data_IF_519366055897
#
_entry.id   IF_519366055897
#
_cell.length_a   1.000
_cell.length_b   1.000
_cell.length_c   1.000
_cell.angle_alpha   90.00
_cell.angle_beta   90.00
_cell.angle_gamma   90.00
#
_symmetry.space_group_name_H-M   'P 1'
#
loop_
_entity.id
_entity.type
_entity.pdbx_description
1 polymer ?
#
# COMPACT_ATOMS: atom_id res chain seq x y z
N UNK A 1 3.12 17.54 -52.98
CA UNK A 1 3.51 17.83 -51.67
C UNK A 1 2.56 17.86 -51.08
N UNK A 2 2.43 16.61 -50.04
CA UNK A 2 1.52 16.13 -49.22
C UNK A 2 2.43 16.09 -47.66
N UNK A 3 1.81 16.72 -46.50
CA UNK A 3 2.86 16.96 -45.73
C UNK A 3 2.42 15.90 -44.32
N UNK A 4 2.52 15.17 -44.20
CA UNK A 4 2.18 14.16 -42.95
C UNK A 4 2.07 15.00 -41.84
N UNK A 5 1.52 15.38 -41.34
CA UNK A 5 1.23 15.51 -40.04
C UNK A 5 1.74 14.32 -38.85
N UNK A 6 2.84 14.00 -38.45
CA UNK A 6 2.95 13.09 -37.57
C UNK A 6 2.49 13.61 -36.56
N UNK A 7 1.41 13.22 -35.65
CA UNK A 7 0.93 13.42 -34.23
C UNK A 7 1.38 12.58 -32.86
N UNK A 8 2.40 13.59 -32.70
CA UNK A 8 3.18 13.20 -31.76
C UNK A 8 2.45 13.00 -30.45
N UNK A 9 2.58 11.99 -30.02
CA UNK A 9 2.11 11.50 -29.06
C UNK A 9 2.50 12.20 -27.91
N UNK A 10 1.93 12.93 -27.01
CA UNK A 10 2.59 13.77 -26.06
C UNK A 10 2.17 12.54 -24.74
N UNK A 11 3.98 12.28 -24.41
CA UNK A 11 4.20 11.26 -23.46
C UNK A 11 3.17 12.06 -21.83
N UNK A 12 2.47 11.83 -21.81
CA UNK A 12 1.95 12.25 -20.23
C UNK A 12 2.16 11.25 -19.29
N UNK A 13 2.67 12.06 -18.03
CA UNK A 13 3.19 11.05 -17.03
C UNK A 13 2.29 10.11 -17.08
N UNK A 14 3.26 8.53 -16.34
CA UNK A 14 2.50 7.03 -16.48
C UNK A 14 1.25 7.45 -15.37
N UNK A 15 0.07 6.72 -15.68
CA UNK A 15 -0.99 6.82 -14.75
C UNK A 15 -0.71 5.84 -13.80
N UNK A 16 -1.26 6.13 -12.64
CA UNK A 16 -1.17 4.82 -11.63
C UNK A 16 -1.73 3.65 -11.79
N UNK A 17 -1.33 2.75 -10.86
CA UNK A 17 -2.16 1.10 -10.75
C UNK A 17 -3.06 1.82 -10.28
N UNK A 18 -4.77 1.51 -10.83
CA UNK A 18 -5.58 1.44 -10.85
C UNK A 18 -6.29 0.15 -9.86
N UNK A 19 -7.23 0.56 -8.47
CA UNK A 19 -7.68 -1.01 -7.71
C UNK A 19 -8.88 -0.78 -7.89
N UNK A 20 -9.50 -2.35 -8.30
CA UNK A 20 -10.43 -2.67 -8.36
C UNK A 20 -10.97 -3.89 -7.00
N UNK A 21 -12.54 -3.32 -6.31
CA UNK A 21 -12.60 -3.92 -5.24
C UNK A 21 -13.81 -4.83 -5.58
N UNK A 22 -13.79 -6.42 -5.57
CA UNK A 22 -14.69 -7.01 -5.95
C UNK A 22 -15.61 -7.82 -4.83
N UNK A 23 -17.32 -7.63 -4.61
CA UNK A 23 -17.40 -8.27 -3.67
C UNK A 23 -18.74 -8.66 -3.48
N UNK A 24 -19.61 -9.33 -2.96
CA UNK A 24 -20.70 -10.04 -3.17
C UNK A 24 -21.77 -9.33 -2.89
N UNK A 25 -21.05 -7.81 -2.19
CA UNK A 25 -21.94 -6.80 -1.39
C UNK A 25 -21.81 -5.42 -2.44
N UNK A 26 -22.84 -4.92 -2.27
CA UNK A 26 -22.46 -3.43 -3.21
C UNK A 26 -21.93 -2.52 -1.92
N UNK A 27 -21.81 -2.17 -0.93
CA UNK A 27 -22.07 -1.87 0.15
C UNK A 27 -20.40 -1.90 1.11
N UNK A 28 -19.93 -3.55 0.58
CA UNK A 28 -18.81 -3.93 1.02
C UNK A 28 -17.47 -3.13 0.51
N UNK A 29 -17.68 -3.58 -1.05
CA UNK A 29 -17.43 -2.56 -1.81
C UNK A 29 -16.50 -1.20 -1.77
N UNK A 30 -18.20 -0.55 -2.21
CA UNK A 30 -18.34 1.13 -1.50
C UNK A 30 -17.68 1.76 -0.54
N UNK A 31 -17.46 0.64 0.51
CA UNK A 31 -17.00 0.68 2.13
C UNK A 31 -15.96 0.93 1.82
N UNK A 32 -15.16 0.19 1.01
CA UNK A 32 -13.41 -0.17 0.58
C UNK A 32 -13.03 0.97 -0.13
N UNK A 33 -13.54 1.10 -1.22
CA UNK A 33 -13.72 2.15 -1.72
C UNK A 33 -13.22 4.08 -0.95
N UNK A 34 -14.15 3.83 0.16
CA UNK A 34 -14.25 5.29 0.77
C UNK A 34 -13.02 5.30 1.90
N UNK A 35 -12.93 3.54 2.43
CA UNK A 35 -12.03 3.68 3.16
C UNK A 35 -10.15 3.63 2.59
N UNK A 36 -10.28 3.17 1.40
CA UNK A 36 -8.62 3.35 1.51
C UNK A 36 -9.05 4.69 0.04
N UNK A 37 -9.59 5.20 0.26
CA UNK A 37 -9.68 6.78 -0.48
C UNK A 37 -9.01 7.92 0.74
N UNK A 38 -9.01 7.37 2.00
CA UNK A 38 -8.47 7.89 2.89
C UNK A 38 -7.11 8.56 3.02
N UNK A 39 -6.64 7.22 2.21
CA UNK A 39 -5.08 6.63 2.14
C UNK A 39 -3.94 6.88 1.16
N UNK A 40 -5.11 6.85 0.06
CA UNK A 40 -5.19 6.93 -1.32
C UNK A 40 -5.45 7.76 -2.10
N UNK A 41 -5.91 9.09 -2.45
CA UNK A 41 -6.65 10.05 -2.55
C UNK A 41 -6.71 10.40 -3.82
N UNK A 42 -5.29 10.32 -4.77
CA UNK A 42 -5.16 9.81 -6.12
C UNK A 42 -5.06 8.79 -6.93
N UNK A 43 -5.04 7.59 -6.04
CA UNK A 43 -5.48 6.22 -6.82
C UNK A 43 -6.86 6.33 -7.36
N UNK A 44 -6.88 5.62 -8.64
CA UNK A 44 -7.81 5.12 -9.38
C UNK A 44 -8.76 4.24 -8.31
N UNK A 45 -10.01 4.30 -7.41
CA UNK A 45 -10.27 2.89 -7.09
C UNK A 45 -11.65 3.10 -6.97
N UNK A 46 -11.66 1.82 -7.84
CA UNK A 46 -13.47 1.18 -8.33
C UNK A 46 -13.74 0.18 -7.64
N UNK A 47 -15.16 0.39 -7.46
CA UNK A 47 -15.93 -0.83 -6.63
C UNK A 47 -16.82 -1.92 -7.79
N UNK A 48 -16.97 -3.03 -7.34
CA UNK A 48 -17.34 -3.42 -8.71
C UNK A 48 -18.22 -4.61 -7.52
N UNK A 49 -19.15 -4.22 -6.49
CA UNK A 49 -20.10 -4.90 -5.70
C UNK A 49 -21.59 -5.50 -5.83
N UNK A 50 -22.00 -6.65 -6.13
CA UNK A 50 -23.37 -7.38 -5.91
C UNK A 50 -23.55 -7.15 -7.22
N UNK A 51 -25.13 -7.93 -7.10
CA UNK A 51 -25.33 -8.43 -8.76
C UNK A 51 -25.94 -7.12 -9.27
N UNK A 52 -26.59 -7.18 -10.91
CA UNK A 52 -26.92 -5.74 -11.55
C UNK A 52 -28.45 -5.34 -10.73
N UNK A 53 -29.09 -6.10 -10.36
CA UNK A 53 -30.61 -5.84 -9.24
C UNK A 53 -30.10 -5.44 -8.04
N UNK A 54 -28.49 -5.27 -8.15
CA UNK A 54 -28.09 -4.67 -6.29
C UNK A 54 -28.28 -5.96 -5.28
N UNK A 55 -28.49 -7.41 -5.86
CA UNK A 55 -28.68 -8.23 -4.87
C UNK A 55 -27.31 -9.05 -4.25
N UNK A 56 -27.05 -9.54 -3.84
CA UNK A 56 -25.89 -10.32 -2.86
C UNK A 56 -25.50 -11.09 -4.29
N UNK A 57 -24.41 -11.48 -4.72
CA UNK A 57 -23.71 -11.79 -5.89
C UNK A 57 -22.67 -10.99 -6.75
N UNK A 58 -22.19 -11.50 -7.37
CA UNK A 58 -21.07 -10.67 -8.45
C UNK A 58 -21.58 -10.03 -9.86
N UNK A 59 -21.34 -9.59 -10.63
CA UNK A 59 -21.64 -9.28 -11.81
C UNK A 59 -20.66 -9.13 -12.81
N UNK A 60 -20.80 -10.13 -13.98
CA UNK A 60 -19.64 -10.00 -14.72
C UNK A 60 -19.41 -8.34 -15.44
N UNK A 61 -20.66 -7.57 -15.80
CA UNK A 61 -20.91 -6.74 -16.69
C UNK A 61 -20.16 -5.50 -15.64
N UNK A 62 -20.60 -5.55 -14.48
CA UNK A 62 -19.68 -4.64 -13.11
C UNK A 62 -18.45 -4.62 -13.07
N UNK A 63 -18.10 -6.18 -13.22
CA UNK A 63 -16.62 -6.32 -12.86
C UNK A 63 -15.80 -5.79 -14.28
N UNK A 64 -16.29 -6.30 -15.72
CA UNK A 64 -15.57 -5.85 -16.42
C UNK A 64 -15.69 -4.02 -17.20
N UNK A 65 -16.97 -3.58 -16.85
CA UNK A 65 -16.70 -1.83 -16.67
C UNK A 65 -15.61 -1.54 -15.88
N UNK A 66 -15.59 -1.86 -14.20
CA UNK A 66 -14.89 -1.52 -13.23
C UNK A 66 -12.94 -1.57 -13.98
N UNK A 67 -13.11 -2.40 -14.45
CA UNK A 67 -11.55 -2.97 -15.27
C UNK A 67 -11.31 -2.03 -15.85
N UNK A 68 -12.12 -1.60 -16.65
CA UNK A 68 -11.68 -0.23 -17.89
C UNK A 68 -11.68 0.81 -17.58
N UNK A 69 -13.00 0.87 -16.03
CA UNK A 69 -12.40 2.40 -15.49
C UNK A 69 -11.13 2.67 -14.70
N UNK A 70 -10.72 1.77 -13.88
CA UNK A 70 -9.96 1.61 -13.59
C UNK A 70 -8.22 1.76 -14.00
N UNK A 71 -8.26 1.32 -15.51
CA UNK A 71 -7.22 1.55 -16.09
C UNK A 71 -6.62 2.54 -16.67
N UNK A 72 -5.58 3.32 -16.09
CA UNK A 72 -4.73 4.33 -16.49
C UNK A 72 -3.49 4.32 -17.68
N UNK A 73 -3.45 3.08 -17.68
CA UNK A 73 -2.32 2.57 -18.90
C UNK A 73 -1.00 2.40 -17.79
N UNK A 74 -1.09 2.19 -16.51
CA UNK A 74 -0.40 1.85 -15.83
C UNK A 74 -0.70 0.15 -15.36
N UNK A 75 -1.81 -0.17 -15.20
CA UNK A 75 -2.18 -1.44 -15.01
C UNK A 75 -3.48 -1.79 -13.87
N UNK A 76 -3.80 -2.61 -13.87
CA UNK A 76 -5.00 -3.01 -12.77
C UNK A 76 -4.92 -4.37 -11.49
N UNK A 77 -4.85 -3.80 -10.49
CA UNK A 77 -4.94 -4.68 -9.01
C UNK A 77 -6.58 -4.94 -9.09
N UNK A 78 -6.76 -6.46 -8.49
CA UNK A 78 -8.19 -6.65 -8.48
C UNK A 78 -8.28 -7.78 -7.39
N UNK A 79 -8.93 -7.27 -6.08
CA UNK A 79 -9.28 -7.54 -5.18
C UNK A 79 -10.84 -8.64 -4.70
N UNK A 80 -10.68 -9.44 -4.53
CA UNK A 80 -11.48 -10.00 -4.31
C UNK A 80 -12.29 -10.77 -2.49
N UNK A 81 -13.47 -10.81 -2.27
CA UNK A 81 -14.23 -11.22 -1.14
C UNK A 81 -13.55 -12.93 -0.90
N UNK A 82 -14.73 -13.56 -2.11
CA UNK A 82 -14.74 -15.27 -1.70
C UNK A 82 -14.48 -15.51 -3.07
N UNK A 83 -14.46 -16.91 -3.27
CA UNK A 83 -13.65 -17.75 -4.58
C UNK A 83 -14.75 -17.47 -5.50
N UNK A 84 -15.97 -17.70 -5.80
CA UNK A 84 -16.71 -17.13 -6.76
C UNK A 84 -16.43 -15.61 -7.56
N UNK A 85 -16.30 -14.43 -6.62
CA UNK A 85 -16.10 -13.35 -7.31
C UNK A 85 -14.70 -13.60 -7.95
N UNK A 86 -13.18 -14.21 -7.51
CA UNK A 86 -12.09 -14.58 -7.92
C UNK A 86 -12.63 -15.12 -9.68
N UNK A 87 -13.82 -16.16 -9.71
CA UNK A 87 -13.78 -17.00 -10.84
C UNK A 87 -14.64 -15.89 -11.74
N UNK A 88 -15.29 -15.02 -11.33
CA UNK A 88 -15.99 -14.08 -12.35
C UNK A 88 -15.14 -12.85 -12.32
N UNK A 89 -14.34 -12.19 -11.96
CA UNK A 89 -13.13 -11.51 -12.26
C UNK A 89 -12.21 -11.86 -13.34
N UNK A 90 -12.00 -13.55 -13.05
CA UNK A 90 -11.19 -14.04 -14.19
C UNK A 90 -11.79 -14.07 -15.28
N UNK A 91 -12.88 -14.58 -15.03
CA UNK A 91 -13.83 -14.72 -16.47
C UNK A 91 -13.67 -13.22 -17.70
N UNK A 92 -14.26 -12.12 -16.38
CA UNK A 92 -14.30 -10.69 -16.96
C UNK A 92 -12.86 -10.50 -17.52
N UNK A 93 -11.95 -10.83 -16.83
CA UNK A 93 -10.35 -10.58 -17.70
C UNK A 93 -9.49 -11.14 -18.64
N UNK A 94 -10.70 -12.58 -19.02
CA UNK A 94 -10.70 -13.52 -20.14
C UNK A 94 -11.05 -12.41 -21.33
N UNK A 95 -12.13 -11.55 -21.22
CA UNK A 95 -13.21 -10.92 -22.62
C UNK A 95 -12.03 -9.64 -22.70
N UNK A 96 -11.35 -9.12 -21.81
CA UNK A 96 -10.52 -7.98 -22.15
C UNK A 96 -9.77 -7.64 -23.04
N UNK A 97 -9.55 -6.81 -23.75
CA UNK A 97 -8.57 -7.01 -24.86
C UNK A 97 -7.15 -7.21 -24.60
N UNK A 98 -6.24 -7.65 -25.51
CA UNK A 98 -5.12 -8.39 -24.96
C UNK A 98 -4.25 -7.87 -24.60
N UNK A 99 -3.66 -6.48 -24.51
CA UNK A 99 -3.21 -5.20 -23.94
C UNK A 99 -3.66 -4.99 -22.58
N UNK A 100 -4.59 -4.66 -22.03
CA UNK A 100 -5.63 -4.69 -21.00
C UNK A 100 -5.58 -5.81 -20.20
N UNK A 101 -5.34 -7.30 -20.50
CA UNK A 101 -5.24 -8.26 -20.02
C UNK A 101 -3.67 -8.68 -19.46
N UNK A 102 -2.89 -8.39 -20.55
CA UNK A 102 -1.79 -8.51 -19.98
C UNK A 102 -1.10 -7.39 -18.82
N UNK A 103 -1.72 -6.39 -18.23
CA UNK A 103 -1.50 -5.72 -17.21
C UNK A 103 -2.96 -5.19 -16.47
N UNK A 104 -3.56 -6.22 -16.09
CA UNK A 104 -4.51 -6.65 -14.98
C UNK A 104 -3.79 -8.10 -14.22
N UNK A 105 -3.86 -7.75 -13.05
CA UNK A 105 -3.53 -8.88 -11.49
C UNK A 105 -4.49 -8.96 -10.76
N UNK A 106 -4.74 -10.17 -10.04
CA UNK A 106 -6.17 -10.60 -9.44
C UNK A 106 -5.12 -11.11 -8.23
N UNK A 107 -5.07 -10.19 -7.44
CA UNK A 107 -4.42 -10.41 -5.73
C UNK A 107 -4.99 -11.88 -4.98
N UNK A 108 -4.02 -12.63 -4.45
CA UNK A 108 -4.36 -13.70 -3.91
C UNK A 108 -3.91 -12.93 -2.48
N UNK A 109 -5.01 -12.01 -2.19
CA UNK A 109 -4.82 -11.38 -0.64
C UNK A 109 -6.20 -10.91 0.28
N UNK A 110 -6.24 -10.91 1.44
CA UNK A 110 -7.58 -10.55 2.13
C UNK A 110 -8.06 -9.21 1.80
N UNK A 111 -9.57 -9.41 1.31
CA UNK A 111 -9.73 -7.96 0.37
C UNK A 111 -9.76 -6.95 1.49
N UNK A 112 -9.70 -6.76 3.04
CA UNK A 112 -9.57 -5.25 3.26
C UNK A 112 -8.69 -4.93 3.45
N UNK A 113 -7.46 -5.96 4.04
CA UNK A 113 -6.05 -5.25 4.35
C UNK A 113 -5.19 -5.20 3.26
N UNK A 114 -5.17 -5.71 1.78
CA UNK A 114 -4.32 -6.08 0.71
C UNK A 114 -4.93 -5.01 0.39
N UNK A 115 -6.32 -4.75 0.05
CA UNK A 115 -6.57 -3.77 -0.66
C UNK A 115 -6.18 -2.30 -0.56
N UNK A 116 -6.36 -2.34 1.00
CA UNK A 116 -5.62 -0.77 1.76
C UNK A 116 -4.21 -0.66 1.49
N UNK A 117 -3.70 -1.90 1.26
CA UNK A 117 -2.19 -2.21 1.20
C UNK A 117 -1.70 -1.83 -0.30
N UNK A 118 -2.57 -2.10 -1.16
CA UNK A 118 -2.13 -2.38 -2.68
C UNK A 118 -2.55 -0.42 -2.87
N UNK A 119 -3.61 0.02 -2.29
CA UNK A 119 -4.02 1.73 -2.88
C UNK A 119 -2.97 2.29 -2.20
N UNK A 120 -1.90 2.34 -1.15
CA UNK A 120 -1.08 3.19 -0.92
C UNK A 120 0.11 2.74 -1.62
N UNK A 121 0.34 1.90 -1.63
CA UNK A 121 1.37 1.27 -2.69
C UNK A 121 1.30 1.71 -4.60
N UNK A 122 -0.10 1.97 -4.58
CA UNK A 122 -0.71 2.47 -6.14
C UNK A 122 -0.15 4.12 -6.16
N UNK A 123 -0.88 4.44 -4.54
CA UNK A 123 -0.29 6.39 -4.22
C UNK A 123 1.14 6.86 -4.02
N UNK A 124 1.79 6.23 -3.90
CA UNK A 124 3.47 6.21 -3.75
C UNK A 124 3.97 5.94 -5.27
N UNK A 125 3.00 5.64 -5.91
CA UNK A 125 3.90 5.32 -7.44
C UNK A 125 4.18 3.92 -8.26
N UNK A 126 3.93 2.70 -6.88
CA UNK A 126 4.56 1.90 -6.98
C UNK A 126 3.81 1.22 -8.62
N UNK A 127 5.06 0.21 -9.13
CA UNK A 127 3.89 -0.40 -10.44
C UNK A 127 3.72 -1.64 -10.14
N UNK A 128 3.15 -2.19 -11.35
CA UNK A 128 1.72 -3.53 -10.94
C UNK A 128 2.18 -4.33 -10.10
N UNK A 129 3.98 -4.55 -9.97
CA UNK A 129 3.98 -5.87 -9.31
C UNK A 129 4.24 -5.90 -8.07
N UNK A 130 5.10 -3.77 -7.46
CA UNK A 130 4.75 -3.37 -6.07
C UNK A 130 3.29 -3.56 -5.33
N UNK A 131 2.39 -3.80 -6.18
CA UNK A 131 1.42 -2.97 -6.02
C UNK A 131 0.43 -4.38 -5.62
N UNK A 132 0.75 -5.16 -6.33
CA UNK A 132 0.49 -6.83 -6.19
C UNK A 132 1.27 -6.90 -4.94
N UNK A 133 2.85 -7.25 -4.97
CA UNK A 133 3.30 -7.57 -3.81
C UNK A 133 3.19 -7.47 -2.38
N UNK A 134 2.16 -6.00 -2.45
CA UNK A 134 1.70 -4.98 -1.35
C UNK A 134 0.45 -5.40 -0.75
N UNK A 135 -0.49 -5.96 -2.00
CA UNK A 135 -1.52 -6.46 -1.57
C UNK A 135 -1.75 -8.20 -1.08
N UNK A 136 -0.36 -8.73 -1.40
CA UNK A 136 -0.29 -10.17 -1.21
C UNK A 136 0.53 -10.67 0.25
N UNK A 137 1.33 -9.17 0.67
CA UNK A 137 1.64 -9.25 1.89
C UNK A 137 0.81 -9.24 3.34
N UNK A 138 -0.83 -8.99 2.91
CA UNK A 138 -1.89 -8.87 3.74
C UNK A 138 -1.84 -9.83 4.15
N UNK A 139 -1.76 -11.33 3.22
CA UNK A 139 -2.08 -13.00 3.34
C UNK A 139 -1.20 -13.64 4.46
N UNK A 140 -0.02 -12.83 4.93
CA UNK A 140 1.03 -13.47 5.58
C UNK A 140 0.63 -13.90 6.88
N UNK A 141 0.83 -15.13 7.43
CA UNK A 141 0.39 -15.50 9.18
C UNK A 141 0.79 -14.30 9.44
N UNK A 142 0.39 -13.75 10.93
CA UNK A 142 1.02 -13.18 11.59
C UNK A 142 1.92 -14.03 12.39
N UNK A 143 3.14 -13.85 12.61
CA UNK A 143 4.41 -14.41 12.80
C UNK A 143 3.89 -13.64 14.42
N UNK A 144 3.84 -14.11 15.27
CA UNK A 144 3.37 -13.58 16.72
C UNK A 144 5.06 -13.87 17.16
N UNK A 145 6.00 -13.26 16.65
CA UNK A 145 7.08 -13.17 17.80
C UNK A 145 6.86 -12.80 18.89
N UNK A 146 7.35 -14.28 19.81
CA UNK A 146 7.12 -13.26 21.24
C UNK A 146 7.96 -12.64 21.40
N UNK A 147 7.77 -11.52 22.71
CA UNK A 147 8.20 -9.98 22.84
C UNK A 147 9.45 -10.10 23.11
N UNK A 148 9.94 -9.79 22.22
CA UNK A 148 11.76 -9.56 22.50
C UNK A 148 11.58 -8.83 23.54
N UNK A 149 12.63 -9.60 24.62
CA UNK A 149 12.96 -8.95 26.18
C UNK A 149 13.62 -7.93 25.44
N UNK A 150 13.88 -6.90 26.40
CA UNK A 150 14.35 -5.94 26.24
C UNK A 150 16.12 -5.82 26.32
N UNK A 151 16.52 -5.92 25.10
CA UNK A 151 18.25 -6.17 25.14
C UNK A 151 18.97 -5.46 25.83
N UNK A 152 19.44 -6.17 26.61
CA UNK A 152 20.58 -5.32 27.81
C UNK A 152 21.94 -4.51 26.85
N UNK A 153 21.68 -3.34 27.20
CA UNK A 153 22.64 -2.52 27.01
C UNK A 153 24.56 -3.49 26.50
N UNK A 154 24.67 -3.60 25.81
CA UNK A 154 26.05 -3.87 25.66
C UNK A 154 26.88 -2.34 25.52
N UNK A 155 27.48 -2.37 26.36
CA UNK A 155 28.23 -1.29 26.32
C UNK A 155 29.60 -1.88 25.78
N UNK A 156 29.75 -1.80 23.92
CA UNK A 156 31.04 -1.88 23.25
C UNK A 156 31.80 -0.96 23.44
N UNK A 157 32.78 -0.06 23.63
CA UNK A 157 33.85 0.71 23.39
C UNK A 157 34.58 -0.47 22.61
N UNK A 158 35.07 0.56 21.50
CA UNK A 158 36.02 0.35 21.10
C UNK A 158 36.33 -0.01 18.78
N UNK A 159 36.55 0.84 18.68
CA UNK A 159 37.26 0.97 17.38
C UNK A 159 36.79 0.63 16.00
N UNK A 160 37.07 2.27 15.16
CA UNK A 160 36.84 2.04 13.53
C UNK A 160 36.10 2.71 13.12
N UNK A 161 36.00 3.53 12.44
CA UNK A 161 35.47 4.33 11.25
C UNK A 161 34.94 3.59 10.23
N UNK A 162 33.57 2.67 10.41
CA UNK A 162 32.83 2.62 9.46
C UNK A 162 31.86 3.16 10.06
N UNK A 163 30.42 4.33 9.04
CA UNK A 163 29.54 4.87 9.77
C UNK A 163 28.52 3.86 9.81
N UNK A 164 28.58 3.50 11.71
CA UNK A 164 27.47 2.76 11.97
C UNK A 164 26.15 3.14 11.86
N UNK A 165 25.18 1.60 12.47
CA UNK A 165 23.82 2.02 12.52
C UNK A 165 23.58 3.60 12.54
N UNK A 166 22.48 4.70 11.92
CA UNK A 166 21.38 5.48 12.55
C UNK A 166 20.60 4.89 13.07
N UNK A 167 20.09 5.59 14.64
CA UNK A 167 18.84 5.49 15.35
C UNK A 167 18.37 6.43 15.94
N UNK A 168 16.90 6.69 16.09
CA UNK A 168 16.22 7.29 16.96
C UNK A 168 15.09 6.98 17.42
N UNK A 169 15.00 6.81 18.57
CA UNK A 169 13.67 6.43 19.43
C UNK A 169 13.43 7.46 19.66
N UNK A 170 11.82 7.51 19.29
CA UNK A 170 10.63 8.55 19.62
C UNK A 170 9.49 8.04 20.38
N UNK A 171 8.79 8.76 20.96
CA UNK A 171 7.55 8.09 21.99
C UNK A 171 6.14 8.81 20.92
N UNK A 172 5.40 7.61 20.66
CA UNK A 172 3.75 8.77 19.78
C UNK A 172 3.14 9.08 20.95
N UNK A 173 2.81 10.22 20.35
CA UNK A 173 1.84 11.18 21.04
C UNK A 173 0.43 11.14 20.45
N UNK A 174 0.01 10.58 19.10
CA UNK A 174 -1.08 10.70 18.63
C UNK A 174 -1.93 9.75 19.21
N UNK A 175 -3.36 10.10 19.54
CA UNK A 175 -4.64 9.25 20.46
C UNK A 175 -4.51 8.02 20.29
N UNK A 176 -4.71 7.86 19.00
CA UNK A 176 -4.76 6.26 18.54
C UNK A 176 -3.91 5.17 17.91
N UNK A 177 -2.20 5.75 18.08
CA UNK A 177 -1.38 5.45 17.56
C UNK A 177 -1.00 5.36 16.17
N UNK A 178 -0.21 3.92 15.74
CA UNK A 178 0.16 4.24 14.02
C UNK A 178 -1.03 3.19 13.63
N UNK A 179 -1.78 4.13 13.61
CA UNK A 179 -3.53 3.01 12.76
C UNK A 179 -3.37 2.91 11.18
N UNK A 180 -4.20 2.98 10.45
CA UNK A 180 -4.26 2.86 9.25
C UNK A 180 -3.53 4.45 8.42
N UNK A 181 -4.18 5.13 9.05
CA UNK A 181 -4.07 6.62 8.36
C UNK A 181 -2.87 7.54 8.67
N UNK A 182 -2.21 7.12 9.80
CA UNK A 182 -1.05 7.53 10.24
C UNK A 182 0.19 6.37 9.76
N UNK A 183 0.04 5.31 9.56
CA UNK A 183 0.77 4.58 9.29
C UNK A 183 1.02 4.72 7.80
N UNK A 184 0.13 5.08 6.48
CA UNK A 184 0.53 5.33 5.50
C UNK A 184 0.58 6.83 5.47
N UNK A 185 0.51 7.80 6.24
CA UNK A 185 1.42 8.98 6.16
C UNK A 185 2.94 8.83 6.32
N UNK A 186 2.81 7.60 7.10
CA UNK A 186 4.20 7.15 7.35
C UNK A 186 4.92 6.73 6.14
N UNK A 187 4.32 5.79 5.73
CA UNK A 187 5.43 4.85 4.74
C UNK A 187 5.50 5.33 3.35
N UNK A 188 4.13 6.80 3.13
CA UNK A 188 4.44 7.89 2.15
C UNK A 188 5.47 8.80 2.34
N UNK A 189 5.91 8.97 3.38
CA UNK A 189 7.26 9.97 3.38
C UNK A 189 8.54 9.00 3.41
N UNK A 190 8.39 7.68 4.30
CA UNK A 190 9.18 6.99 3.93
C UNK A 190 10.00 7.01 2.15
N UNK A 191 8.71 6.40 1.55
CA UNK A 191 9.20 6.33 -0.03
C UNK A 191 9.69 7.80 -1.14
N UNK A 192 9.89 8.91 0.17
CA UNK A 192 10.03 9.47 -0.86
C UNK A 192 12.24 9.99 -0.74
N UNK A 193 12.52 8.93 0.11
CA UNK A 193 13.93 8.94 0.35
C UNK A 193 14.22 7.34 0.19
N UNK A 194 15.31 7.34 -0.82
CA UNK A 194 15.90 6.31 -1.46
C UNK A 194 17.00 5.50 -0.47
N UNK A 195 16.32 4.85 1.04
CA UNK A 195 17.14 4.48 1.85
C UNK A 195 16.60 3.40 2.22
N UNK A 196 17.05 2.61 3.12
CA UNK A 196 16.74 1.60 3.55
C UNK A 196 16.36 1.98 5.18
N UNK A 197 15.38 2.00 6.14
CA UNK A 197 14.87 2.47 6.94
C UNK A 197 13.91 1.27 7.32
N UNK A 198 14.20 0.98 8.79
CA UNK A 198 13.10 0.19 9.70
C UNK A 198 12.29 1.13 10.40
N UNK A 199 11.25 0.04 11.16
CA UNK A 199 10.53 0.88 12.37
C UNK A 199 10.22 -0.42 13.52
N UNK A 200 11.20 -0.71 14.50
CA UNK A 200 11.04 -1.57 15.60
C UNK A 200 11.42 -2.98 14.79
N UNK A 201 12.37 -2.87 13.70
CA UNK A 201 12.68 -4.54 12.78
C UNK A 201 11.65 -4.28 11.54
N UNK A 202 10.37 -3.70 11.61
CA UNK A 202 10.05 -3.82 10.41
C UNK A 202 10.42 -2.87 9.16
N UNK A 203 10.42 -3.19 7.82
CA UNK A 203 10.33 -2.25 6.63
C UNK A 203 9.57 -0.97 7.00
N UNK A 204 10.22 -0.03 6.65
CA UNK A 204 9.39 1.76 6.39
C UNK A 204 8.18 1.76 6.01
N UNK A 205 8.90 0.76 4.28
CA UNK A 205 7.96 1.18 3.56
C UNK A 205 6.64 0.00 3.64
N UNK A 206 6.60 -0.56 4.26
CA UNK A 206 5.65 -1.66 4.64
C UNK A 206 4.46 -1.38 5.54
N UNK A 207 3.38 -1.01 5.19
CA UNK A 207 2.24 -0.33 4.94
C UNK A 207 2.03 -1.15 6.76
N UNK A 208 1.51 -2.77 6.12
CA UNK A 208 1.07 -3.65 6.94
C UNK A 208 2.47 -4.40 7.81
N UNK A 209 3.54 -3.79 7.57
CA UNK A 209 4.58 -4.02 8.30
C UNK A 209 4.72 -3.87 9.62
N UNK A 210 4.15 -2.41 9.26
CA UNK A 210 4.37 -1.13 10.47
C UNK A 210 2.99 -1.22 11.11
N UNK A 211 1.60 -1.58 10.62
CA UNK A 211 0.62 -1.81 11.50
C UNK A 211 0.71 -3.06 12.34
N UNK A 212 0.91 -4.18 11.77
CA UNK A 212 1.62 -5.17 12.86
C UNK A 212 2.29 -5.15 14.09
N UNK A 213 2.71 -4.26 13.91
CA UNK A 213 3.56 -3.97 15.48
C UNK A 213 2.51 -3.62 16.43
N UNK A 214 1.44 -2.38 16.38
CA UNK A 214 0.21 -2.61 17.13
C UNK A 214 0.62 -1.53 17.90
N UNK A 215 1.68 -0.72 17.65
CA UNK A 215 1.91 0.55 18.09
C UNK A 215 0.55 1.54 18.83
N UNK A 216 0.32 1.91 19.71
CA UNK A 216 -0.41 2.98 20.86
C UNK A 216 0.33 4.02 21.23
N UNK A 217 -0.27 5.18 21.61
CA UNK A 217 -0.27 6.26 22.16
C UNK A 217 0.91 5.98 23.73
N UNK A 218 2.00 6.63 23.74
CA UNK A 218 2.76 6.09 24.35
C UNK A 218 4.13 5.20 24.73
N UNK A 219 3.94 4.40 23.66
CA UNK A 219 4.70 3.35 23.22
C UNK A 219 5.87 3.86 22.42
N UNK A 220 7.24 3.20 22.79
CA UNK A 220 8.45 4.18 21.82
C UNK A 220 8.19 3.15 20.49
N UNK A 221 9.37 3.78 19.61
CA UNK A 221 9.54 3.80 18.30
C UNK A 221 10.66 3.95 17.84
N UNK A 222 11.32 2.49 17.25
CA UNK A 222 12.93 3.08 17.26
C UNK A 222 12.78 2.74 15.65
N UNK A 223 13.17 3.87 14.77
CA UNK A 223 13.85 3.82 13.53
C UNK A 223 15.30 4.00 13.38
N UNK A 224 15.33 2.73 12.40
CA UNK A 224 16.69 2.72 12.19
C UNK A 224 17.06 2.60 10.62
N UNK A 225 18.34 2.98 10.21
CA UNK A 225 19.09 2.32 8.91
C UNK A 225 20.65 2.02 9.51
N UNK A 226 20.95 1.65 7.92
CA UNK A 226 22.52 0.81 8.27
C UNK A 226 23.34 1.66 8.48
N UNK A 227 23.39 2.67 7.78
CA UNK A 227 24.61 4.13 7.26
C UNK A 227 23.99 5.11 7.57
N UNK A 228 24.60 6.01 7.55
CA UNK A 228 24.71 7.69 7.63
C UNK A 228 23.93 8.05 6.25
N UNK A 229 24.25 7.44 5.15
CA UNK A 229 23.14 7.77 4.25
C UNK A 229 21.43 7.77 4.37
N UNK A 230 20.94 7.06 5.48
CA UNK A 230 19.50 6.65 5.84
C UNK A 230 19.32 7.84 6.81
N UNK A 231 20.67 8.65 8.14
CA UNK A 231 19.89 9.94 8.61
C UNK A 231 18.92 10.74 8.67
N UNK A 232 19.05 11.05 7.12
CA UNK A 232 17.69 12.34 6.69
C UNK A 232 16.27 12.02 6.51
N UNK A 233 16.13 10.21 6.41
CA UNK A 233 14.98 9.53 6.25
C UNK A 233 14.68 9.15 7.96
N UNK A 234 15.66 8.81 8.73
CA UNK A 234 15.12 8.15 10.06
C UNK A 234 15.15 9.46 11.02
N UNK A 235 15.89 10.45 10.46
CA UNK A 235 15.13 12.35 11.17
C UNK A 235 14.20 12.82 10.64
N UNK A 236 13.60 12.45 9.57
CA UNK A 236 12.42 13.04 9.08
C UNK A 236 11.22 11.93 9.10
N UNK A 237 11.22 10.97 9.14
CA UNK A 237 10.30 9.55 10.00
C UNK A 237 9.86 10.40 11.34
N UNK A 238 11.01 10.41 12.21
CA UNK A 238 11.05 10.36 13.96
C UNK A 238 10.42 11.90 14.17
N UNK A 239 10.63 12.67 12.85
CA UNK A 239 10.57 14.34 13.36
C UNK A 239 8.70 14.10 12.77
N UNK A 240 8.04 13.17 12.12
CA UNK A 240 6.40 13.10 11.76
C UNK A 240 6.21 12.28 12.89
N UNK A 241 6.86 11.36 13.55
CA UNK A 241 5.85 10.73 14.48
C UNK A 241 5.61 11.68 15.99
N UNK A 242 6.99 12.41 16.08
CA UNK A 242 6.78 14.07 17.09
C UNK A 242 5.94 15.28 16.67
N UNK A 243 5.37 15.64 15.75
CA UNK A 243 4.48 15.72 15.49
C UNK A 243 2.84 15.08 16.01
N UNK A 244 2.85 14.29 16.13
CA UNK A 244 1.61 13.33 15.93
C UNK A 244 0.76 13.12 14.96
N UNK A 245 1.34 13.44 13.88
CA UNK A 245 0.38 13.17 12.34
C UNK A 245 -0.44 14.00 12.59
N UNK A 246 -0.46 15.03 12.90
CA UNK A 246 -1.43 16.14 13.20
C UNK A 246 -2.67 16.03 14.15
N UNK A 247 -2.53 14.77 14.76
CA UNK A 247 -4.21 14.51 15.17
C UNK A 247 -3.80 14.92 17.12
N UNK A 248 -4.39 15.83 17.22
CA UNK A 248 -4.64 16.08 18.68
C UNK A 248 -5.50 15.32 19.36
#
# INVERSE_FOLDING_TARGET
MTESASSGHAGGAPGRVGIVFVSHSVLIAAGLVALARQMAPSTTLVAAGGMDDEGIGTSFDKISAALLEADAGAGVVVLCDLGSAILTAETAVEFLDDDLRERVRIADAPLVEGGVAAAVAAEIGGDLDAVLSAAESAGGTPVVEPPIAPAAAVDSEGAGAAAGPVSRTVTLRNRDGLHARPAADFVKLASTFDAEVSVNGKDAHSLLGIMSLGLTRGMSVVISGPDEGSRAAVDALADLIETGFGEE
#
